data_IF_748197340526
#
_entry.id   IF_748197340526
#
_cell.length_a   1.000
_cell.length_b   1.000
_cell.length_c   1.000
_cell.angle_alpha   90.00
_cell.angle_beta   90.00
_cell.angle_gamma   90.00
#
_symmetry.space_group_name_H-M   'P 1'
#
loop_
_entity.id
_entity.type
_entity.pdbx_description
1 polymer ?
#
# COMPACT_ATOMS: atom_id res chain seq x y z
N UNK A 1 -9.87 29.09 7.69
CA UNK A 1 -11.04 29.80 7.94
C UNK A 1 -12.15 28.01 7.92
N UNK A 2 -11.86 27.48 9.10
CA UNK A 2 -11.98 26.17 9.29
C UNK A 2 -13.51 26.36 9.32
N UNK A 3 -13.96 25.62 8.52
CA UNK A 3 -15.65 25.18 8.24
C UNK A 3 -15.52 24.23 9.04
N UNK A 4 -16.14 23.91 10.01
CA UNK A 4 -16.33 22.89 11.10
C UNK A 4 -17.70 22.14 10.67
N UNK A 5 -17.73 21.48 9.47
CA UNK A 5 -18.97 20.55 8.84
C UNK A 5 -18.29 19.54 8.91
N UNK A 6 -18.92 18.95 9.59
CA UNK A 6 -18.77 17.29 9.65
C UNK A 6 -18.46 16.62 8.10
N UNK A 7 -17.19 16.42 8.44
CA UNK A 7 -16.67 15.29 6.83
C UNK A 7 -18.02 14.54 6.58
N UNK A 8 -18.53 14.33 4.59
CA UNK A 8 -19.10 13.36 4.74
C UNK A 8 -18.71 12.07 5.06
N UNK A 9 -19.75 11.14 5.62
CA UNK A 9 -19.71 9.97 5.63
C UNK A 9 -18.95 9.01 4.73
N UNK A 10 -19.11 9.17 3.25
CA UNK A 10 -18.62 8.58 2.54
C UNK A 10 -17.38 8.69 2.44
N UNK A 11 -16.71 10.21 2.52
CA UNK A 11 -15.16 10.62 2.66
C UNK A 11 -14.54 9.81 4.08
N UNK A 12 -14.99 9.30 4.95
CA UNK A 12 -14.58 8.75 6.14
C UNK A 12 -14.66 7.55 5.74
N UNK A 13 -15.16 7.06 5.17
CA UNK A 13 -15.56 5.36 4.87
C UNK A 13 -14.56 5.08 3.61
N UNK A 14 -14.13 6.13 2.72
CA UNK A 14 -13.26 5.95 1.48
C UNK A 14 -12.04 6.07 2.10
N UNK A 15 -11.52 6.69 3.28
CA UNK A 15 -10.50 7.03 3.98
C UNK A 15 -9.76 5.92 4.33
N UNK A 16 -10.51 5.42 5.25
CA UNK A 16 -10.56 3.92 6.00
C UNK A 16 -10.26 2.60 4.63
N UNK A 17 -10.97 2.72 3.27
CA UNK A 17 -10.78 1.94 2.88
C UNK A 17 -9.74 1.94 2.19
N UNK A 18 -9.16 3.20 1.93
CA UNK A 18 -7.47 3.11 1.23
C UNK A 18 -6.62 2.80 1.74
N UNK A 19 -6.78 2.75 3.18
CA UNK A 19 -5.94 2.28 4.13
C UNK A 19 -6.36 0.60 4.41
N UNK A 20 -6.96 -0.24 4.73
CA UNK A 20 -7.56 -1.41 4.52
C UNK A 20 -6.33 -1.53 3.22
N UNK A 21 -6.88 -1.14 1.67
CA UNK A 21 -6.93 -1.65 0.74
C UNK A 21 -5.24 -2.03 0.68
N UNK A 22 -4.18 -0.79 1.33
CA UNK A 22 -2.84 -0.99 1.36
C UNK A 22 -1.92 -1.94 2.29
N UNK A 23 -3.30 -2.26 3.36
CA UNK A 23 -2.84 -3.36 4.20
C UNK A 23 -3.17 -4.75 3.48
N UNK A 24 -4.13 -4.90 2.94
CA UNK A 24 -4.14 -5.83 1.85
C UNK A 24 -3.52 -6.00 0.65
N UNK A 25 -3.27 -5.34 0.28
CA UNK A 25 -2.00 -5.42 -0.39
C UNK A 25 -0.55 -6.19 0.07
N UNK A 26 0.02 -5.08 1.31
CA UNK A 26 0.92 -5.59 1.60
C UNK A 26 0.67 -7.18 1.89
N UNK A 27 -0.28 -7.91 2.74
CA UNK A 27 -0.72 -9.14 3.10
C UNK A 27 -0.60 -9.28 1.31
N UNK A 28 -1.26 -8.92 0.26
CA UNK A 28 -0.71 -10.20 -0.95
C UNK A 28 0.38 -10.25 -1.51
N UNK A 29 1.98 -9.54 -0.94
CA UNK A 29 2.77 -9.07 -0.81
C UNK A 29 3.81 -10.52 -0.46
N UNK A 30 2.79 -10.44 0.81
CA UNK A 30 3.60 -11.77 1.70
C UNK A 30 3.22 -13.27 1.30
N UNK A 31 2.10 -13.39 0.13
CA UNK A 31 1.31 -14.11 -0.25
C UNK A 31 1.87 -14.59 -1.40
N UNK A 32 2.85 -13.77 -2.24
CA UNK A 32 3.58 -13.67 -3.46
C UNK A 32 5.12 -14.29 -2.83
N UNK A 33 5.61 -13.80 -2.14
CA UNK A 33 6.77 -14.49 -1.73
C UNK A 33 7.29 -16.27 -1.54
N UNK A 34 6.14 -16.72 -0.86
CA UNK A 34 6.61 -18.47 -1.10
C UNK A 34 6.68 -18.75 -2.55
N UNK A 35 5.62 -18.00 -3.51
CA UNK A 35 5.91 -18.40 -4.72
C UNK A 35 7.51 -18.24 -5.66
N UNK A 36 7.93 -17.61 -5.33
CA UNK A 36 8.90 -17.34 -6.10
C UNK A 36 10.54 -18.57 -5.92
N UNK A 37 9.77 -19.94 -5.13
CA UNK A 37 11.03 -20.77 -4.49
C UNK A 37 12.23 -20.26 -4.18
N UNK A 38 12.22 -18.88 -3.43
CA UNK A 38 13.73 -18.32 -3.20
C UNK A 38 14.14 -18.98 -2.04
N UNK A 39 15.62 -19.77 -2.27
CA UNK A 39 16.11 -20.81 -1.14
C UNK A 39 17.56 -20.36 -0.78
N UNK A 40 18.27 -20.25 -0.10
CA UNK A 40 19.55 -20.17 0.38
C UNK A 40 20.22 -21.48 0.57
N UNK A 41 21.51 -21.79 -0.15
CA UNK A 41 22.35 -22.85 -0.44
C UNK A 41 23.72 -22.27 0.14
N UNK A 42 24.59 -23.16 1.18
CA UNK A 42 25.63 -22.59 1.32
C UNK A 42 26.24 -23.52 0.48
N UNK A 43 27.36 -23.37 -0.30
CA UNK A 43 28.30 -24.07 -1.46
C UNK A 43 29.33 -24.46 -0.50
N UNK A 44 29.61 -25.57 -1.45
CA UNK A 44 31.05 -26.18 -0.86
C UNK A 44 32.07 -25.79 -1.01
N UNK A 45 32.79 -24.84 -1.84
CA UNK A 45 33.65 -23.79 -2.10
C UNK A 45 33.24 -22.25 -1.59
N UNK A 46 34.46 -21.85 -1.15
CA UNK A 46 34.15 -20.49 -0.53
C UNK A 46 34.01 -19.59 -1.27
N UNK A 47 34.19 -19.57 -2.91
CA UNK A 47 34.04 -18.75 -4.18
C UNK A 47 32.81 -19.22 -5.28
N UNK A 48 32.25 -19.94 -4.74
CA UNK A 48 30.86 -20.63 -5.76
C UNK A 48 29.55 -19.23 -5.13
N UNK A 49 29.30 -19.28 -6.26
CA UNK A 49 27.82 -18.09 -6.35
C UNK A 49 26.59 -19.23 -6.09
N UNK A 50 26.04 -20.13 -5.40
CA UNK A 50 25.38 -20.93 -5.99
C UNK A 50 23.77 -20.01 -5.81
N UNK A 51 24.44 -19.18 -4.99
CA UNK A 51 22.73 -18.35 -4.71
C UNK A 51 22.29 -17.47 -5.46
N UNK A 52 22.70 -17.21 -6.31
CA UNK A 52 22.70 -16.52 -7.52
C UNK A 52 21.43 -16.91 -8.26
N UNK A 53 20.64 -17.97 -8.40
CA UNK A 53 19.64 -18.39 -9.34
C UNK A 53 18.43 -18.81 -8.47
N UNK A 54 18.96 -18.78 -7.30
CA UNK A 54 18.20 -18.94 -6.27
C UNK A 54 17.43 -18.12 -5.38
N UNK A 55 18.23 -17.22 -5.25
CA UNK A 55 18.10 -16.45 -4.05
C UNK A 55 17.91 -14.73 -4.87
N UNK A 56 19.20 -14.38 -5.05
CA UNK A 56 19.05 -12.99 -5.85
C UNK A 56 18.41 -12.90 -7.05
N UNK A 57 18.21 -13.56 -7.95
CA UNK A 57 17.67 -13.62 -9.08
C UNK A 57 16.20 -14.13 -8.88
N UNK A 58 16.00 -14.20 -7.83
CA UNK A 58 14.25 -14.60 -7.34
C UNK A 58 13.55 -13.40 -6.48
N UNK A 59 14.32 -12.51 -5.69
CA UNK A 59 13.74 -11.61 -5.12
C UNK A 59 15.09 -10.19 -4.75
N UNK A 60 16.25 -10.63 -4.65
CA UNK A 60 17.20 -9.26 -4.79
C UNK A 60 18.41 -9.06 -5.78
N UNK A 61 17.51 -9.03 -6.79
CA UNK A 61 18.14 -7.90 -7.60
C UNK A 61 17.78 -7.13 -8.44
N UNK A 62 18.12 -5.99 -8.51
CA UNK A 62 18.29 -4.94 -9.41
C UNK A 62 17.82 -4.61 -10.80
N UNK A 63 17.95 -5.71 -11.14
CA UNK A 63 17.19 -6.24 -12.48
C UNK A 63 16.10 -5.47 -12.43
N UNK A 64 14.97 -5.05 -13.46
CA UNK A 64 14.36 -4.37 -12.91
C UNK A 64 12.81 -5.62 -13.20
N UNK A 65 12.84 -6.42 -14.26
CA UNK A 65 12.08 -7.66 -14.32
C UNK A 65 11.86 -8.70 -12.80
N UNK A 66 13.11 -8.26 -11.95
CA UNK A 66 12.77 -9.24 -10.86
C UNK A 66 12.51 -8.20 -9.88
N UNK A 67 12.93 -6.58 -9.55
CA UNK A 67 12.84 -5.58 -8.78
C UNK A 67 11.46 -5.62 -8.70
N UNK A 68 11.09 -4.78 -9.29
CA UNK A 68 9.50 -4.18 -9.77
C UNK A 68 8.41 -5.04 -9.93
N UNK A 69 8.53 -6.05 -10.58
CA UNK A 69 7.99 -7.11 -10.55
C UNK A 69 7.41 -7.54 -8.79
N UNK A 70 8.94 -8.29 -7.99
CA UNK A 70 8.24 -8.89 -6.65
C UNK A 70 8.00 -7.34 -5.59
N UNK A 71 8.58 -6.42 -5.70
CA UNK A 71 8.62 -5.08 -5.07
C UNK A 71 7.24 -4.59 -5.21
N UNK A 72 6.67 -4.17 -6.34
CA UNK A 72 5.52 -3.26 -6.51
C UNK A 72 4.63 -3.40 -5.71
N UNK A 73 4.08 -4.33 -5.13
CA UNK A 73 2.70 -4.54 -4.27
C UNK A 73 3.13 -4.27 -2.69
N UNK A 74 4.32 -4.29 -2.28
CA UNK A 74 4.74 -4.07 -1.21
C UNK A 74 5.12 -2.69 -0.96
N UNK A 75 5.79 -2.02 -2.01
CA UNK A 75 6.11 -0.65 -2.44
C UNK A 75 4.55 0.01 -1.80
N UNK A 76 3.80 -0.02 -3.34
CA UNK A 76 2.36 0.17 -3.00
C UNK A 76 1.26 0.30 -1.72
N UNK A 77 1.31 -0.75 -1.78
CA UNK A 77 0.66 -1.08 -0.20
C UNK A 77 1.15 -0.30 1.03
N UNK A 78 2.74 -0.31 1.51
CA UNK A 78 3.06 0.05 2.48
C UNK A 78 3.19 1.67 2.02
N UNK A 79 3.30 2.42 0.92
CA UNK A 79 3.11 4.18 0.52
C UNK A 79 2.23 4.23 0.77
N UNK A 80 0.85 3.43 0.78
CA UNK A 80 -0.98 3.33 0.69
C UNK A 80 -1.18 3.41 2.53
N UNK A 81 -0.21 2.60 3.26
CA UNK A 81 -0.38 2.93 4.15
C UNK A 81 0.08 3.73 5.28
N UNK A 82 1.20 4.28 4.90
CA UNK A 82 1.90 5.41 5.69
C UNK A 82 1.60 6.76 4.77
N UNK A 83 0.48 6.97 3.72
CA UNK A 83 -0.30 8.44 3.76
C UNK A 83 -0.77 8.65 4.50
N UNK A 84 -1.43 8.01 5.16
CA UNK A 84 -2.78 7.72 6.56
C UNK A 84 -2.22 8.31 7.93
N UNK A 85 -0.57 8.13 8.07
CA UNK A 85 -0.21 8.36 9.44
C UNK A 85 0.39 10.15 9.44
N UNK A 86 0.12 10.66 10.30
CA UNK A 86 0.15 12.24 10.65
C UNK A 86 1.79 12.54 10.28
N UNK A 87 2.88 11.38 10.95
CA UNK A 87 4.36 11.07 10.83
C UNK A 87 4.38 11.78 9.17
N UNK A 88 3.84 10.92 8.20
CA UNK A 88 4.68 11.04 6.96
C UNK A 88 3.60 11.68 6.45
N UNK A 89 4.51 12.81 5.47
CA UNK A 89 3.17 13.94 4.61
C UNK A 89 3.69 13.34 3.15
N UNK A 90 2.57 12.46 2.82
CA UNK A 90 2.68 12.01 1.24
C UNK A 90 1.24 12.64 0.23
N UNK A 91 1.40 14.35 0.67
CA UNK A 91 0.47 15.05 -0.10
C UNK A 91 0.33 14.85 -1.62
N UNK A 92 1.26 14.11 -2.32
CA UNK A 92 0.87 13.56 -3.58
C UNK A 92 -0.05 12.76 -4.24
N UNK A 93 -0.59 11.85 -2.95
CA UNK A 93 -1.53 10.95 -2.84
C UNK A 93 -2.63 11.98 -1.91
N UNK A 94 -2.30 11.80 -0.82
CA UNK A 94 -4.04 11.90 -0.07
C UNK A 94 -4.08 13.54 -0.07
N UNK A 95 -3.51 14.86 -0.88
CA UNK A 95 -4.20 15.94 -0.70
C UNK A 95 -5.35 16.36 -1.15
N UNK A 96 -6.10 15.62 -1.68
CA UNK A 96 -7.76 15.64 -2.40
C UNK A 96 -7.61 13.98 -2.80
N UNK A 97 -9.12 13.69 -2.87
CA UNK A 97 -9.89 12.22 -3.42
C UNK A 97 -9.65 12.39 -4.49
N UNK A 98 -8.62 13.22 -5.71
CA UNK A 98 -8.63 12.84 -6.88
C UNK A 98 -7.22 12.33 -7.23
N UNK A 99 -6.35 12.83 -6.40
CA UNK A 99 -4.67 12.14 -6.30
C UNK A 99 -5.01 10.63 -6.02
N UNK A 100 -6.39 10.77 -4.45
CA UNK A 100 -6.24 9.51 -3.81
C UNK A 100 -7.08 8.20 -4.96
N UNK A 101 -7.83 8.53 -5.91
CA UNK A 101 -8.34 7.95 -7.00
C UNK A 101 -7.15 7.28 -7.63
N UNK A 102 -6.40 8.25 -8.17
CA UNK A 102 -5.50 7.50 -9.37
C UNK A 102 -4.59 7.03 -8.36
N UNK A 103 -4.24 7.03 -7.48
CA UNK A 103 -3.12 6.34 -6.89
C UNK A 103 -3.60 4.64 -6.53
N UNK A 104 -5.22 4.73 -5.89
CA UNK A 104 -5.46 3.94 -5.98
C UNK A 104 -6.03 2.69 -7.15
N UNK A 105 -6.24 3.70 -8.06
CA UNK A 105 -6.34 3.28 -9.50
C UNK A 105 -5.33 2.32 -9.91
N UNK A 106 -4.06 2.80 -10.12
CA UNK A 106 -3.31 2.07 -10.44
C UNK A 106 -2.50 1.21 -9.31
N UNK A 107 -2.68 1.15 -7.99
CA UNK A 107 -2.63 0.33 -7.25
C UNK A 107 -3.12 -0.99 -7.15
N UNK A 108 -4.99 -1.09 -8.05
CA UNK A 108 -5.64 -2.09 -8.15
C UNK A 108 -4.94 -3.03 -9.38
N UNK A 109 -4.26 -2.03 -10.72
CA UNK A 109 -3.71 -2.35 -11.70
C UNK A 109 -2.51 -2.51 -11.39
N UNK A 110 -1.06 -1.97 -11.11
CA UNK A 110 -0.15 -2.66 -10.80
C UNK A 110 0.37 -3.12 -9.64
N UNK A 111 -0.07 -2.93 -8.71
CA UNK A 111 0.07 -3.69 -7.30
C UNK A 111 -0.98 -4.73 -7.28
N UNK A 112 -1.89 -5.09 -7.47
CA UNK A 112 -3.37 -6.33 -6.70
C UNK A 112 -2.64 -7.22 -8.45
N UNK A 113 -4.08 -6.73 -9.47
CA UNK A 113 -4.72 -7.95 -10.14
C UNK A 113 -3.62 -8.71 -10.79
N UNK A 114 -2.38 -8.45 -11.06
CA UNK A 114 -1.32 -9.18 -11.68
C UNK A 114 -1.07 -10.31 -10.41
N UNK A 115 -1.28 -10.11 -9.64
CA UNK A 115 -0.62 -10.77 -8.39
C UNK A 115 -0.89 -12.07 -7.75
N UNK A 116 -0.22 -12.94 -7.09
CA UNK A 116 -0.87 -14.23 -6.88
C UNK A 116 -2.46 -14.90 -7.18
N UNK A 117 -2.28 -14.91 -8.60
CA UNK A 117 -3.40 -15.53 -9.28
C UNK A 117 -4.90 -14.79 -8.47
N UNK A 118 -6.34 -15.63 -8.12
CA UNK A 118 -6.82 -15.61 -7.78
C UNK A 118 -7.14 -14.41 -6.45
N UNK A 119 -6.03 -14.35 -5.41
CA UNK A 119 -6.05 -13.42 -4.53
C UNK A 119 -5.61 -11.92 -5.23
N UNK A 120 -4.80 -11.98 -5.63
CA UNK A 120 -4.67 -10.62 -6.56
C UNK A 120 -6.13 -9.65 -7.09
N UNK A 121 -6.98 -10.51 -7.66
CA UNK A 121 -7.81 -10.35 -8.23
C UNK A 121 -9.10 -9.83 -6.97
N UNK A 122 -9.14 -10.76 -5.87
CA UNK A 122 -10.21 -10.57 -4.44
C UNK A 122 -9.60 -9.04 -4.06
N UNK A 123 -8.18 -8.20 -3.73
CA UNK A 123 -7.19 -7.41 -3.61
C UNK A 123 -7.78 -6.52 -4.29
N UNK A 124 -7.27 -6.57 -5.56
CA UNK A 124 -7.69 -5.48 -6.53
C UNK A 124 -9.40 -4.95 -6.52
N UNK A 125 -10.18 -6.25 -6.23
CA UNK A 125 -11.15 -5.71 -6.54
C UNK A 125 -12.17 -4.75 -5.47
N UNK A 126 -11.42 -5.00 -4.35
CA UNK A 126 -11.73 -4.25 -2.92
C UNK A 126 -11.24 -2.81 -3.07
N UNK A 127 -9.64 -2.69 -3.70
CA UNK A 127 -8.65 -1.56 -4.58
C UNK A 127 -9.52 -0.80 -5.59
N UNK A 128 -10.50 -1.30 -6.25
CA UNK A 128 -11.42 -0.73 -7.16
C UNK A 128 -12.62 0.05 -6.56
N UNK A 129 -12.94 -0.69 -6.00
CA UNK A 129 -14.23 -0.11 -5.11
C UNK A 129 -14.08 1.08 -4.06
N UNK A 130 -12.27 1.10 -3.45
CA UNK A 130 -12.09 2.61 -2.58
C UNK A 130 -11.51 3.39 -4.10
N UNK A 131 -11.59 3.63 -5.25
CA UNK A 131 -11.23 4.01 -6.03
C UNK A 131 -12.63 4.33 -6.65
N UNK A 132 -13.44 3.93 -6.80
CA UNK A 132 -15.28 3.95 -6.90
C UNK A 132 -15.09 4.81 -5.75
N UNK A 133 -15.32 4.78 -4.77
CA UNK A 133 -15.68 5.88 -3.79
C UNK A 133 -14.97 6.70 -3.66
N UNK A 134 -13.17 6.83 -3.88
CA UNK A 134 -12.97 8.30 -4.32
C UNK A 134 -13.05 9.00 -5.21
N UNK A 135 -13.48 8.53 -6.86
CA UNK A 135 -14.29 9.13 -7.72
C UNK A 135 -15.29 9.77 -7.16
N UNK A 136 -16.35 9.24 -6.64
CA UNK A 136 -17.69 9.88 -6.04
C UNK A 136 -17.07 10.72 -5.27
N UNK A 137 -16.26 11.10 -4.02
CA UNK A 137 -16.02 12.30 -3.31
C UNK A 137 -15.25 13.29 -3.76
N UNK A 138 -14.49 12.75 -5.26
CA UNK A 138 -13.87 14.13 -5.84
C UNK A 138 -14.79 15.26 -6.04
N UNK A 139 -16.30 14.43 -6.67
CA UNK A 139 -17.79 15.40 -6.11
C UNK A 139 -18.84 15.80 -5.16
N UNK A 140 -18.28 15.06 -4.06
CA UNK A 140 -18.84 15.78 -2.84
C UNK A 140 -18.46 16.60 -1.88
N UNK A 141 -16.81 16.56 -2.00
CA UNK A 141 -16.18 16.98 -1.07
C UNK A 141 -14.93 17.22 -1.51
N UNK A 142 -14.10 18.84 -1.14
CA UNK A 142 -12.98 19.42 -1.52
C UNK A 142 -12.39 19.20 -0.36
N UNK A 143 -11.73 17.75 0.67
CA UNK A 143 -11.10 17.62 1.83
C UNK A 143 -9.63 16.37 1.54
N UNK A 144 -8.92 16.91 2.08
CA UNK A 144 -7.87 15.46 1.94
C UNK A 144 -8.11 14.18 2.25
N UNK A 145 -7.48 13.20 1.69
CA UNK A 145 -8.08 12.10 1.42
C UNK A 145 -7.33 11.33 2.96
N UNK A 146 -6.69 11.79 4.34
CA UNK A 146 -5.85 11.34 4.54
C UNK A 146 -6.22 11.07 5.94
N UNK A 147 -6.46 9.92 6.41
CA UNK A 147 -7.02 9.64 8.18
C UNK A 147 -6.30 10.48 9.26
N UNK A 148 -5.12 10.83 9.12
CA UNK A 148 -4.42 11.21 10.37
C UNK A 148 -3.82 10.37 11.84
N UNK A 149 -3.46 9.57 11.56
CA UNK A 149 -3.40 8.35 12.27
C UNK A 149 -2.26 9.14 13.20
N UNK A 150 -2.22 9.03 14.20
CA UNK A 150 -1.33 9.82 15.55
C UNK A 150 -0.68 8.37 16.06
N UNK A 151 1.01 7.99 16.00
CA UNK A 151 1.36 7.27 17.10
C UNK A 151 1.23 8.13 18.51
N UNK A 152 0.56 7.40 19.37
CA UNK A 152 0.40 8.01 20.70
C UNK A 152 1.67 8.75 21.03
N UNK A 153 1.60 9.55 22.03
CA UNK A 153 1.69 9.22 23.68
C UNK A 153 0.20 10.48 23.79
N UNK A 154 -1.07 10.01 24.62
CA UNK A 154 -1.78 10.26 25.86
C UNK A 154 -0.99 10.00 26.71
N UNK A 155 0.03 10.98 27.65
CA UNK A 155 0.34 10.92 29.01
C UNK A 155 -0.11 12.36 29.33
N UNK A 156 -1.66 12.27 29.77
CA UNK A 156 -2.14 13.63 30.47
C UNK A 156 -1.74 12.83 32.12
N UNK A 157 -0.40 12.62 32.46
CA UNK A 157 -0.39 12.58 33.91
C UNK A 157 -1.34 13.95 34.81
N UNK A 158 -2.48 13.55 35.39
CA UNK A 158 -3.26 14.04 36.06
C UNK A 158 -2.16 14.69 37.15
N UNK A 159 -2.04 15.99 37.36
CA UNK A 159 -1.51 17.00 38.20
C UNK A 159 -2.46 17.29 39.15
N UNK A 160 -2.54 16.42 39.92
CA UNK A 160 -3.53 17.26 41.23
C UNK A 160 -2.98 18.15 42.18
#
# INVERSE_FOLDING_TARGET
>A
MDDDTPSPVTAVVTRWMGFISGVLTIMLWCLVLPTTNASISIPGHFLDDVNRNTWRMQLFSFAPDVFIDMWTPFVMGLTSVLCHFESFDLSLITANFARFFLWNFVMALFGNLGYAGGMGVVVGSVTLLTTLFSLICIFLCDEPAKLGIRFGKRSDSMSF
#
